data_IF_601223223295
#
_entry.id   IF_601223223295
#
_cell.length_a   1.000
_cell.length_b   1.000
_cell.length_c   1.000
_cell.angle_alpha   90.00
_cell.angle_beta   90.00
_cell.angle_gamma   90.00
#
_symmetry.space_group_name_H-M   'P 1'
#
loop_
_entity.id
_entity.type
_entity.pdbx_description
1 polymer ?
#
# COMPACT_ATOMS: atom_id res chain seq x y z
N UNK A 1 19.40 -10.54 6.07
CA UNK A 1 17.99 -10.90 5.79
C UNK A 1 17.46 -9.61 4.97
N UNK A 2 17.45 -10.34 3.44
CA UNK A 2 17.37 -9.21 2.40
C UNK A 2 15.09 -8.49 2.58
N UNK A 3 15.26 -7.93 2.09
CA UNK A 3 14.07 -7.62 2.00
C UNK A 3 12.84 -8.46 1.80
N UNK A 4 13.33 -8.93 0.44
CA UNK A 4 12.69 -9.77 -0.22
C UNK A 4 12.43 -11.42 0.72
N UNK A 5 13.85 -11.50 1.48
CA UNK A 5 13.54 -13.07 1.99
C UNK A 5 12.73 -12.87 3.32
N UNK A 6 12.19 -11.57 3.76
CA UNK A 6 11.22 -11.45 4.70
C UNK A 6 10.25 -11.29 4.24
N UNK A 7 9.57 -10.80 3.43
CA UNK A 7 8.75 -10.74 2.69
C UNK A 7 8.52 -12.58 2.45
N UNK A 8 9.08 -13.32 2.06
CA UNK A 8 8.46 -14.93 1.96
C UNK A 8 8.39 -15.67 3.23
N UNK A 9 8.97 -15.08 4.42
CA UNK A 9 8.21 -15.43 5.07
C UNK A 9 7.51 -15.07 5.56
N UNK A 10 6.67 -13.65 5.65
CA UNK A 10 5.59 -13.36 5.98
C UNK A 10 4.19 -14.57 5.64
N UNK A 11 3.65 -14.30 6.78
CA UNK A 11 2.09 -15.62 6.65
C UNK A 11 0.60 -14.21 6.74
N UNK A 12 0.97 -13.42 6.61
CA UNK A 12 -0.40 -12.80 6.81
C UNK A 12 -0.09 -11.40 5.81
N UNK A 13 -1.45 -10.29 5.32
CA UNK A 13 -0.85 -9.53 5.13
C UNK A 13 -0.49 -8.37 6.36
N UNK A 14 -0.86 -8.87 7.12
CA UNK A 14 -0.39 -7.55 8.47
C UNK A 14 1.23 -8.09 8.16
N UNK A 15 1.74 -8.84 8.60
CA UNK A 15 3.48 -9.21 8.22
C UNK A 15 4.07 -8.41 7.46
N UNK A 16 3.31 -8.42 5.83
CA UNK A 16 3.52 -7.69 4.85
C UNK A 16 3.72 -6.24 5.19
N UNK A 17 2.67 -5.90 5.82
CA UNK A 17 2.60 -4.23 6.25
C UNK A 17 3.97 -4.32 7.54
N UNK A 18 3.91 -4.68 8.46
CA UNK A 18 5.01 -4.49 9.41
C UNK A 18 6.20 -4.39 8.51
N UNK A 19 6.67 -5.43 7.67
CA UNK A 19 7.72 -5.56 6.91
C UNK A 19 8.36 -4.22 6.45
N UNK A 20 7.14 -3.76 5.46
CA UNK A 20 7.23 -2.66 5.00
C UNK A 20 7.66 -1.47 5.58
N UNK A 21 6.85 -1.52 6.84
CA UNK A 21 6.83 0.17 7.43
C UNK A 21 8.13 0.13 8.45
N UNK A 22 8.81 -1.39 8.89
CA UNK A 22 10.16 -1.35 9.30
C UNK A 22 11.37 -1.13 8.10
N UNK A 23 11.06 -1.29 6.77
CA UNK A 23 12.29 -1.32 5.74
C UNK A 23 12.27 -0.05 5.55
N UNK A 24 10.78 0.88 5.30
CA UNK A 24 10.84 2.26 4.56
C UNK A 24 10.99 3.23 5.74
N UNK A 25 11.24 2.17 7.51
CA UNK A 25 11.44 3.73 8.56
C UNK A 25 9.82 4.35 8.29
N UNK A 26 8.54 3.90 7.90
CA UNK A 26 7.47 4.71 7.96
C UNK A 26 7.03 5.02 9.27
N UNK A 27 7.13 6.21 9.48
CA UNK A 27 6.69 7.07 10.79
C UNK A 27 4.82 8.09 10.66
N UNK A 28 4.19 7.96 11.73
CA UNK A 28 3.55 8.73 11.17
C UNK A 28 2.16 8.43 10.16
N UNK A 29 2.09 6.36 10.68
CA UNK A 29 1.16 6.04 10.01
C UNK A 29 0.01 5.59 10.53
N UNK A 30 -1.10 5.43 9.94
CA UNK A 30 -1.93 4.58 10.25
C UNK A 30 -2.48 3.52 9.30
N UNK A 31 -3.27 2.46 10.26
CA UNK A 31 -3.58 1.02 9.28
C UNK A 31 -5.33 1.09 9.99
N UNK A 32 -5.97 1.32 8.69
CA UNK A 32 -7.65 1.62 8.84
C UNK A 32 -7.78 0.73 7.49
N UNK A 33 -8.75 1.25 6.62
CA UNK A 33 -9.38 1.00 5.58
C UNK A 33 -8.10 0.59 4.73
N UNK A 34 -7.30 1.88 4.53
CA UNK A 34 -6.12 2.18 3.80
C UNK A 34 -5.15 1.25 4.61
N UNK A 35 -4.08 0.29 4.05
CA UNK A 35 -3.74 -0.59 4.97
C UNK A 35 -2.48 -0.24 5.01
N UNK A 36 -1.56 0.80 5.00
CA UNK A 36 -0.41 1.43 5.60
C UNK A 36 -1.01 2.99 4.35
N UNK A 37 -1.28 4.19 5.82
CA UNK A 37 -1.69 5.56 5.27
C UNK A 37 -0.78 6.28 6.05
N UNK A 38 -0.02 6.56 5.37
CA UNK A 38 0.69 7.98 5.20
C UNK A 38 0.65 9.93 4.85
N UNK A 39 1.26 10.47 4.95
CA UNK A 39 0.36 12.49 4.12
C UNK A 39 1.85 11.73 3.20
N UNK A 40 2.58 11.16 2.92
CA UNK A 40 3.11 11.36 1.40
C UNK A 40 2.99 9.94 0.66
N UNK A 41 2.21 8.50 0.93
CA UNK A 41 2.02 7.92 0.40
C UNK A 41 0.75 6.98 1.25
N UNK A 42 0.33 5.92 -0.05
CA UNK A 42 -0.76 5.28 0.83
C UNK A 42 -0.72 3.92 -0.04
N UNK A 43 -0.85 2.75 0.91
CA UNK A 43 0.10 1.40 0.57
C UNK A 43 -1.00 0.24 0.59
N UNK A 44 -1.61 -0.49 -0.38
CA UNK A 44 -2.41 -1.82 -0.17
C UNK A 44 -1.57 -2.77 -0.21
N UNK A 45 -1.87 -3.57 0.55
CA UNK A 45 -1.29 -5.15 0.82
C UNK A 45 -1.76 -6.21 0.99
N UNK A 46 -1.37 -7.37 -0.44
CA UNK A 46 -1.42 -8.50 -0.11
C UNK A 46 -0.59 -9.76 0.46
N UNK A 47 -0.89 -10.64 1.11
CA UNK A 47 0.18 -11.46 1.93
C UNK A 47 0.54 -12.76 0.80
N UNK A 48 0.30 -12.90 -0.70
CA UNK A 48 1.09 -13.46 -1.28
C UNK A 48 0.77 -12.80 -2.47
N UNK A 49 2.01 -12.96 -3.89
CA UNK A 49 1.68 -12.76 -5.35
C UNK A 49 1.30 -13.04 -5.99
N UNK A 50 -0.12 -13.36 -5.67
CA UNK A 50 -0.97 -13.60 -6.56
C UNK A 50 -2.30 -13.04 -7.14
N UNK A 51 -2.55 -12.15 -6.38
CA UNK A 51 -3.07 -10.96 -6.83
C UNK A 51 -2.30 -10.15 -7.85
N UNK A 52 -2.92 -9.52 -9.11
CA UNK A 52 -2.76 -8.41 -10.08
C UNK A 52 -2.06 -7.30 -9.62
N UNK A 53 -1.46 -6.70 -10.12
CA UNK A 53 -1.01 -4.95 -9.56
C UNK A 53 -2.40 -4.27 -10.26
N UNK A 54 -3.28 -5.05 -11.30
CA UNK A 54 -4.32 -3.70 -11.91
C UNK A 54 -5.07 -4.06 -10.58
N UNK A 55 -5.44 -5.12 -9.93
CA UNK A 55 -6.94 -5.56 -9.34
C UNK A 55 -6.01 -5.03 -7.84
N UNK A 56 -5.12 -4.29 -7.18
CA UNK A 56 -4.54 -4.26 -6.21
C UNK A 56 -4.49 -2.59 -6.38
N UNK A 57 -4.34 -2.19 -7.49
CA UNK A 57 -5.25 -0.93 -7.75
C UNK A 57 -6.18 -0.49 -7.77
N UNK A 58 -6.88 -1.19 -8.28
CA UNK A 58 -8.26 -1.21 -8.84
C UNK A 58 -8.98 -0.87 -6.92
N UNK A 59 -8.32 -1.76 -6.07
CA UNK A 59 -9.17 -1.86 -4.93
C UNK A 59 -8.67 -0.62 -4.08
N UNK A 60 -7.23 0.14 -4.28
CA UNK A 60 -6.72 1.27 -3.54
C UNK A 60 -7.60 2.69 -4.03
N UNK A 61 -7.74 2.54 -5.75
CA UNK A 61 -8.60 3.87 -6.12
C UNK A 61 -10.11 3.39 -5.65
N UNK A 62 -10.31 2.20 -5.19
CA UNK A 62 -11.77 2.72 -4.62
C UNK A 62 -11.92 3.37 -3.27
N UNK A 63 -10.74 2.77 -2.39
CA UNK A 63 -10.33 3.45 -1.00
C UNK A 63 -10.13 5.26 -1.23
N UNK A 64 -9.13 5.57 -2.27
CA UNK A 64 -8.92 6.58 -2.37
C UNK A 64 -10.41 8.18 -2.74
N UNK A 65 -11.14 7.24 -3.91
CA UNK A 65 -12.54 7.83 -4.31
C UNK A 65 -13.56 7.90 -3.37
N UNK A 66 -13.22 7.00 -1.69
CA UNK A 66 -14.22 7.26 -0.87
C UNK A 66 -13.72 8.29 -0.09
N UNK A 67 -12.22 8.57 0.15
CA UNK A 67 -11.69 9.24 0.76
C UNK A 67 -11.79 11.13 0.29
N UNK A 68 -11.49 11.10 -1.32
CA UNK A 68 -12.19 12.23 -1.61
C UNK A 68 -14.04 12.52 -1.54
N UNK A 69 -14.63 11.52 -1.53
CA UNK A 69 -16.38 11.80 -0.96
C UNK A 69 -16.14 12.62 0.13
N UNK A 70 -14.99 11.98 0.98
CA UNK A 70 -15.23 12.76 2.58
C UNK A 70 -14.31 13.56 2.54
N UNK A 71 -13.59 14.71 1.47
CA UNK A 71 -13.39 15.48 1.71
C UNK A 71 -11.90 15.77 1.87
N UNK A 72 -11.23 14.14 2.04
CA UNK A 72 -9.70 14.01 2.61
C UNK A 72 -9.04 14.28 1.77
N UNK A 73 -7.62 14.77 1.77
CA UNK A 73 -6.67 15.17 1.14
C UNK A 73 -5.98 13.63 0.96
N UNK A 74 -5.71 13.42 -1.09
CA UNK A 74 -5.08 12.34 -1.12
C UNK A 74 -3.29 12.55 -1.40
N UNK A 75 -2.39 11.33 -0.97
CA UNK A 75 -1.20 11.85 -0.58
C UNK A 75 -0.44 11.67 -2.53
N UNK A 76 0.78 12.01 -2.71
CA UNK A 76 1.19 12.51 -3.94
C UNK A 76 1.49 10.83 -4.50
N UNK A 77 1.56 10.04 -3.38
CA UNK A 77 2.15 8.65 -4.12
C UNK A 77 1.01 7.72 -3.51
N UNK A 78 0.54 6.51 -4.80
CA UNK A 78 0.04 5.28 -4.18
C UNK A 78 0.97 4.29 -4.57
N UNK A 79 0.91 3.37 -3.68
CA UNK A 79 1.92 2.17 -3.92
C UNK A 79 0.85 0.79 -3.53
N UNK A 80 1.13 -0.73 -4.64
CA UNK A 80 1.03 -2.07 -3.95
C UNK A 80 1.87 -2.53 -3.57
N UNK A 81 1.51 -3.03 -2.69
CA UNK A 81 2.95 -4.22 -1.98
C UNK A 81 2.73 -5.62 -1.73
N UNK A 82 3.31 -6.76 -2.15
CA UNK A 82 3.05 -7.96 -1.15
C UNK A 82 4.20 -8.70 -1.39
N UNK A 83 4.08 -9.52 -1.45
CA UNK A 83 5.74 -10.71 -1.03
C UNK A 83 6.59 -10.71 -1.99
N UNK A 84 5.68 -10.67 -3.27
CA UNK A 84 6.56 -10.60 -4.72
C UNK A 84 7.13 -9.08 -5.14
N UNK A 85 6.60 -8.22 -5.13
CA UNK A 85 5.96 -7.39 -5.98
C UNK A 85 5.67 -5.46 -5.09
N UNK A 86 6.69 -4.66 -5.87
CA UNK A 86 5.71 -3.50 -5.20
C UNK A 86 5.41 -2.46 -6.60
N UNK A 87 4.92 -1.80 -6.20
CA UNK A 87 4.26 -0.42 -7.71
C UNK A 87 3.93 0.07 -7.02
N UNK A 88 4.67 1.61 -7.60
CA UNK A 88 4.08 3.07 -7.42
C UNK A 88 3.81 3.56 -8.43
N UNK A 89 2.74 5.21 -8.06
CA UNK A 89 2.27 5.30 -9.34
C UNK A 89 2.05 6.94 -8.05
N UNK A 90 2.30 7.72 -9.09
CA UNK A 90 1.60 9.56 -8.32
C UNK A 90 0.41 9.62 -8.89
N UNK A 91 -0.24 10.09 -7.54
CA UNK A 91 -1.62 10.24 -7.75
C UNK A 91 -2.39 11.01 -8.47
N UNK A 92 -1.29 12.27 -8.98
CA UNK A 92 -1.99 13.60 -10.56
C UNK A 92 -2.19 12.14 -11.65
N UNK A 93 -1.55 10.83 -11.84
CA UNK A 93 -1.70 10.22 -12.78
C UNK A 93 -2.99 9.70 -12.80
N UNK A 94 -4.08 9.21 -11.71
CA UNK A 94 -5.06 8.75 -11.68
C UNK A 94 -5.79 8.84 -11.20
N UNK A 95 -5.98 9.93 -10.70
CA UNK A 95 -6.89 10.75 -9.29
C UNK A 95 -7.10 12.04 -10.41
N UNK A 96 -8.49 12.15 -10.69
CA UNK A 96 -9.17 13.31 -11.62
C UNK A 96 -8.72 14.83 -11.12
#
# INVERSE_FOLDING_TARGET
MTLYEKLQLAKSEEDVKDIYIKALGLKGYSKNLIDIQTKEIWFEAKDSGSTSTYAMFTQLMHYVQQALNKGEEIPPFLCVIDTKKAAIMKSEDVVP
#
